data_IF_823914005835
#
_entry.id   IF_823914005835
#
_cell.length_a   1.000
_cell.length_b   1.000
_cell.length_c   1.000
_cell.angle_alpha   90.00
_cell.angle_beta   90.00
_cell.angle_gamma   90.00
#
_symmetry.space_group_name_H-M   'P 1'
#
loop_
_entity.id
_entity.type
_entity.pdbx_description
1 polymer ?
#
# COMPACT_ATOMS: atom_id res chain seq x y z
N UNK A 1 4.08 19.08 -2.06
CA UNK A 1 2.44 19.59 -1.66
C UNK A 1 2.40 20.30 -0.22
N UNK A 2 1.19 20.51 -0.29
CA UNK A 2 1.11 20.74 1.86
C UNK A 2 1.43 19.37 2.32
N UNK A 3 1.87 19.24 3.60
CA UNK A 3 1.53 18.04 4.28
C UNK A 3 -0.44 17.98 4.99
N UNK A 4 -1.15 18.87 4.67
CA UNK A 4 -2.53 18.77 4.86
C UNK A 4 -3.03 18.32 3.92
N UNK A 5 -2.24 18.40 2.93
CA UNK A 5 -3.40 17.99 1.97
C UNK A 5 -2.92 16.56 1.44
N UNK A 6 -1.86 16.16 1.88
CA UNK A 6 -1.71 14.77 1.45
C UNK A 6 -2.06 14.09 3.00
N UNK A 7 -2.47 14.88 3.66
CA UNK A 7 -3.40 14.04 5.28
C UNK A 7 -4.46 13.98 4.69
N UNK A 8 -5.30 14.85 4.03
CA UNK A 8 -6.60 14.86 3.62
C UNK A 8 -6.68 13.66 1.96
N UNK A 9 -6.08 13.87 1.44
CA UNK A 9 -6.07 12.76 0.31
C UNK A 9 -5.80 11.32 0.91
N UNK A 10 -4.82 10.87 1.55
CA UNK A 10 -4.42 9.61 2.31
C UNK A 10 -5.73 9.48 3.44
N UNK A 11 -6.65 10.09 4.19
CA UNK A 11 -7.29 10.67 5.10
C UNK A 11 -8.60 9.49 4.14
N UNK A 12 -8.84 10.70 3.39
CA UNK A 12 -10.15 10.26 2.32
C UNK A 12 -10.23 8.92 1.53
N UNK A 13 -8.79 8.60 0.78
CA UNK A 13 -8.91 7.32 0.31
C UNK A 13 -8.67 6.46 1.27
N UNK A 14 -8.46 6.33 2.77
CA UNK A 14 -8.70 4.91 3.98
C UNK A 14 -9.84 5.00 4.15
N UNK A 15 -10.60 6.30 4.14
CA UNK A 15 -11.79 5.95 4.55
C UNK A 15 -12.73 5.48 3.75
N UNK A 16 -12.69 5.81 2.30
CA UNK A 16 -13.62 4.99 1.37
C UNK A 16 -13.24 4.03 0.97
N UNK A 17 -12.15 3.74 0.93
CA UNK A 17 -11.63 2.07 1.35
C UNK A 17 -12.07 1.01 2.36
N UNK A 18 -12.40 1.61 3.43
CA UNK A 18 -13.29 1.13 4.32
C UNK A 18 -14.51 0.97 4.38
N UNK A 19 -15.26 2.28 3.58
CA UNK A 19 -16.44 2.43 3.77
C UNK A 19 -16.99 1.37 2.11
N UNK A 20 -15.98 0.76 1.18
CA UNK A 20 -16.20 0.20 0.26
C UNK A 20 -16.13 -1.10 1.26
N UNK A 21 -14.89 -1.73 1.50
CA UNK A 21 -15.41 -2.96 2.30
C UNK A 21 -16.32 -3.63 3.48
N UNK A 22 -17.32 -2.52 3.83
CA UNK A 22 -18.34 -2.87 5.05
C UNK A 22 -19.79 -3.08 3.79
N UNK A 23 -19.51 -2.86 2.47
CA UNK A 23 -20.91 -2.92 1.46
C UNK A 23 -20.22 -4.16 0.53
N UNK A 24 -18.72 -4.47 0.48
CA UNK A 24 -18.35 -5.89 -0.23
C UNK A 24 -17.30 -6.75 0.44
N UNK A 25 -18.04 -7.30 1.22
CA UNK A 25 -16.79 -8.31 2.05
C UNK A 25 -16.09 -8.88 1.56
N UNK A 26 -16.55 -9.62 0.30
CA UNK A 26 -15.87 -11.20 -0.23
C UNK A 26 -15.77 -10.25 -2.19
N UNK A 27 -14.61 -9.37 -1.56
CA UNK A 27 -14.21 -8.45 -3.33
C UNK A 27 -14.13 -9.87 -4.37
N UNK A 28 -14.49 -9.57 -5.40
CA UNK A 28 -13.59 -10.57 -6.46
C UNK A 28 -12.34 -10.64 -6.71
N UNK A 29 -11.53 -11.34 -7.18
CA UNK A 29 -9.93 -11.66 -7.59
C UNK A 29 -9.29 -10.19 -8.16
N UNK A 30 -10.07 -9.62 -8.91
CA UNK A 30 -9.51 -8.65 -9.77
C UNK A 30 -10.31 -7.60 -8.69
N UNK A 31 -11.13 -7.25 -8.22
CA UNK A 31 -10.93 -5.88 -7.06
C UNK A 31 -10.38 -5.94 -6.09
N UNK A 32 -9.96 -6.81 -5.63
CA UNK A 32 -9.00 -7.23 -4.50
C UNK A 32 -7.62 -7.01 -4.65
N UNK A 33 -6.94 -7.25 -5.81
CA UNK A 33 -6.43 -6.60 -6.64
C UNK A 33 -5.62 -4.89 -6.78
N UNK A 34 -6.84 -4.69 -7.46
CA UNK A 34 -7.32 -2.64 -7.31
C UNK A 34 -7.89 -2.23 -5.82
N UNK A 35 -8.31 -2.81 -4.95
CA UNK A 35 -8.14 -2.34 -3.42
C UNK A 35 -6.84 -2.07 -2.94
N UNK A 36 -6.06 -3.57 -3.23
CA UNK A 36 -4.65 -3.53 -2.64
C UNK A 36 -4.18 -2.33 -3.10
N UNK A 37 -3.95 -2.01 -4.53
CA UNK A 37 -3.06 -1.15 -5.32
C UNK A 37 -3.46 0.01 -4.55
N UNK A 38 -4.59 0.50 -4.36
CA UNK A 38 -5.00 1.87 -3.82
C UNK A 38 -5.09 1.96 -2.60
N UNK A 39 -5.12 1.02 -1.43
CA UNK A 39 -4.46 0.80 -0.22
C UNK A 39 -3.00 1.68 -0.23
N UNK A 40 -2.44 0.74 -1.03
CA UNK A 40 -0.77 0.76 -0.76
C UNK A 40 -0.37 2.06 -1.15
N UNK A 41 -1.41 2.68 -1.83
CA UNK A 41 -0.87 3.91 -2.16
C UNK A 41 -1.38 5.25 -1.47
N UNK A 42 -2.39 5.08 -0.69
CA UNK A 42 -2.88 5.69 0.00
C UNK A 42 -2.25 5.74 1.11
N UNK A 43 -1.56 4.29 1.79
CA UNK A 43 -0.78 4.64 3.29
C UNK A 43 0.47 5.17 2.71
N UNK A 44 1.18 5.07 1.42
CA UNK A 44 2.24 5.62 1.06
C UNK A 44 2.21 7.14 1.11
N UNK A 45 0.87 7.74 0.64
CA UNK A 45 0.69 9.00 1.12
C UNK A 45 0.31 9.79 2.10
N UNK A 46 -0.26 8.77 3.21
CA UNK A 46 0.19 9.43 4.34
C UNK A 46 1.26 9.12 5.27
N UNK A 47 1.94 8.15 4.87
CA UNK A 47 3.42 8.02 5.39
C UNK A 47 4.60 9.16 4.86
N UNK A 48 4.40 9.76 3.96
CA UNK A 48 4.95 10.98 3.37
C UNK A 48 4.89 12.22 3.90
N UNK A 49 3.58 11.96 5.51
CA UNK A 49 4.03 13.48 6.36
C UNK A 49 4.67 12.86 7.58
N UNK A 50 4.59 11.50 7.24
CA UNK A 50 6.01 11.48 8.74
C UNK A 50 7.01 11.59 8.61
N UNK A 51 7.70 12.33 9.41
CA UNK A 51 9.50 12.69 9.69
C UNK A 51 10.16 11.24 9.71
N UNK A 52 10.75 11.02 8.61
CA UNK A 52 11.86 9.77 8.87
C UNK A 52 11.82 8.98 7.36
N UNK A 53 12.86 7.94 7.82
CA UNK A 53 13.49 7.17 6.76
C UNK A 53 13.01 5.69 6.84
N UNK A 54 11.60 5.37 6.76
CA UNK A 54 11.10 4.00 6.70
C UNK A 54 12.22 3.25 5.27
N UNK A 55 13.35 2.57 5.59
CA UNK A 55 14.09 1.88 4.95
C UNK A 55 13.60 0.13 4.38
N UNK A 56 13.20 -0.05 3.71
CA UNK A 56 13.30 -1.40 2.97
C UNK A 56 14.30 -2.50 2.50
N UNK A 57 14.88 -3.62 2.25
CA UNK A 57 15.55 -4.10 1.28
C UNK A 57 14.89 -5.66 1.51
N UNK A 58 13.85 -5.78 -0.06
CA UNK A 58 13.52 -6.70 0.09
C UNK A 58 14.22 -7.85 -1.11
N UNK A 59 14.86 -8.70 -0.75
CA UNK A 59 15.07 -9.60 -1.70
C UNK A 59 14.77 -11.37 -1.56
N UNK A 60 14.35 -11.47 -2.98
CA UNK A 60 13.74 -12.56 -2.89
C UNK A 60 14.31 -13.44 -4.33
N UNK A 61 13.33 -14.65 -4.53
CA UNK A 61 13.63 -14.60 -6.08
C UNK A 61 12.00 -15.45 -6.48
N UNK A 62 12.26 -15.24 -7.60
CA UNK A 62 10.56 -15.49 -9.08
C UNK A 62 10.96 -16.43 -9.40
N UNK A 63 11.03 -17.71 -9.76
CA UNK A 63 11.27 -18.45 -11.23
C UNK A 63 12.51 -18.41 -11.89
N UNK A 64 13.14 -18.63 -10.69
CA UNK A 64 14.80 -18.90 -11.00
C UNK A 64 15.65 -17.11 -11.20
N UNK A 65 15.06 -16.38 -11.02
CA UNK A 65 15.75 -14.29 -11.24
C UNK A 65 15.51 -14.53 -9.69
N UNK A 66 16.49 -13.40 -9.59
CA UNK A 66 16.63 -12.64 -8.35
C UNK A 66 16.19 -11.56 -8.05
N UNK A 67 15.21 -10.60 -7.40
CA UNK A 67 14.70 -9.40 -7.05
C UNK A 67 15.56 -8.96 -5.61
N UNK A 68 15.57 -7.70 -6.37
CA UNK A 68 16.12 -6.79 -5.28
C UNK A 68 15.20 -5.27 -5.28
N UNK A 69 14.29 -5.64 -4.34
CA UNK A 69 13.41 -4.00 -3.92
C UNK A 69 14.09 -3.16 -2.96
N UNK A 70 15.02 -1.78 -2.97
CA UNK A 70 15.29 -1.12 -2.17
C UNK A 70 14.45 0.14 -2.29
N UNK A 71 13.96 0.52 -0.91
CA UNK A 71 12.64 1.87 -0.93
C UNK A 71 13.36 2.45 -0.08
N UNK A 72 12.69 4.05 0.21
CA UNK A 72 12.73 4.36 1.41
C UNK A 72 11.26 5.57 1.51
N UNK A 73 11.20 5.46 2.56
CA UNK A 73 10.28 6.68 3.03
C UNK A 73 8.95 6.47 2.82
N UNK A 74 7.92 7.08 1.98
CA UNK A 74 6.93 6.65 1.62
C UNK A 74 6.88 5.63 0.40
N UNK A 75 7.57 5.52 -0.25
CA UNK A 75 7.61 4.20 -1.08
C UNK A 75 8.17 2.79 -0.33
N UNK A 76 8.61 3.09 0.38
CA UNK A 76 8.91 2.02 1.08
C UNK A 76 7.55 1.17 2.01
N UNK A 77 6.76 2.23 2.53
CA UNK A 77 5.21 2.04 3.23
C UNK A 77 4.58 1.42 2.28
N UNK A 78 4.70 2.26 0.85
CA UNK A 78 4.05 1.31 -0.45
C UNK A 78 4.11 -0.17 -0.84
N UNK A 79 5.48 -0.37 -0.89
CA UNK A 79 5.77 -1.05 -1.19
C UNK A 79 5.27 -2.55 -0.03
N UNK A 80 5.81 -2.54 0.92
CA UNK A 80 5.43 -3.15 2.18
C UNK A 80 4.11 -3.55 2.35
N UNK A 81 2.88 -2.67 1.74
CA UNK A 81 1.22 -3.03 2.23
C UNK A 81 0.89 -3.54 0.73
N UNK A 82 1.96 -3.63 -0.49
CA UNK A 82 1.49 -3.98 -1.87
C UNK A 82 1.89 -5.43 -1.79
N UNK A 83 2.86 -5.63 -1.56
CA UNK A 83 3.32 -6.91 -1.68
C UNK A 83 3.12 -7.99 -0.77
N UNK A 84 3.14 -7.55 0.78
CA UNK A 84 2.87 -8.02 1.96
C UNK A 84 1.43 -7.96 2.29
N UNK A 85 0.20 -8.57 1.61
CA UNK A 85 -0.90 -8.42 1.73
C UNK A 85 -1.65 -9.86 2.40
N UNK A 86 -1.80 -9.85 3.30
CA UNK A 86 -2.38 -11.46 4.45
C UNK A 86 -3.44 -11.77 3.95
N UNK A 87 -4.48 -10.58 2.55
CA UNK A 87 -5.82 -11.48 2.26
C UNK A 87 -5.46 -12.36 1.00
N UNK A 88 -4.04 -12.43 0.70
CA UNK A 88 -3.93 -13.54 -0.47
C UNK A 88 -4.29 -15.25 0.00
N UNK A 89 -5.15 -15.64 1.23
CA UNK A 89 -5.73 -16.74 1.35
C UNK A 89 -5.98 -17.23 0.01
N UNK A 90 -5.06 -18.33 -0.75
CA UNK A 90 -5.29 -19.02 -1.91
C UNK A 90 -6.77 -19.98 -1.81
#
# INVERSE_FOLDING_TARGET
>A
MSDRLSLIIGGVGLALILIISLFIPSPTNWQQVVLRAILSLTIGILISTVPGFLHINLTGKILDNRYKIIATGSIAAFVIIYMFNPAFVS
#
